data_IF_371668699195
#
_entry.id   IF_371668699195
#
_cell.length_a   1.000
_cell.length_b   1.000
_cell.length_c   1.000
_cell.angle_alpha   90.00
_cell.angle_beta   90.00
_cell.angle_gamma   90.00
#
_symmetry.space_group_name_H-M   'P 1'
#
loop_
_entity.id
_entity.type
_entity.pdbx_description
1 polymer ?
#
# COMPACT_ATOMS: atom_id res chain seq x y z
N UNK A 1 3.43 0.54 -14.99
CA UNK A 1 1.91 1.14 -15.25
C UNK A 1 1.18 1.44 -13.79
N UNK A 2 0.56 1.68 -13.75
CA UNK A 2 -0.27 2.75 -12.61
C UNK A 2 -1.29 2.04 -12.76
N UNK A 3 -1.65 1.64 -11.88
CA UNK A 3 -3.06 0.48 -11.96
C UNK A 3 -4.47 1.29 -11.54
N UNK A 4 -5.98 1.21 -12.28
CA UNK A 4 -7.30 1.86 -12.07
C UNK A 4 -7.76 0.79 -10.68
N UNK A 5 -8.56 1.69 -10.36
CA UNK A 5 -9.58 1.15 -9.36
C UNK A 5 -9.90 -0.37 -9.65
N UNK A 6 -10.64 -0.68 -10.84
CA UNK A 6 -11.08 -1.13 -11.29
C UNK A 6 -9.90 -2.63 -11.52
N UNK A 7 -9.05 -2.43 -11.55
CA UNK A 7 -7.48 -3.68 -11.67
C UNK A 7 -7.80 -3.73 -10.28
N UNK A 8 -7.54 -2.95 -9.12
CA UNK A 8 -7.65 -3.32 -8.05
C UNK A 8 -8.93 -4.13 -8.06
N UNK A 9 -9.63 -4.22 -7.75
CA UNK A 9 -10.75 -4.77 -7.44
C UNK A 9 -11.12 -6.03 -8.09
N UNK A 10 -10.07 -5.96 -9.37
CA UNK A 10 -9.59 -7.23 -9.49
C UNK A 10 -9.16 -8.56 -9.42
N UNK A 11 -7.86 -7.73 -8.31
CA UNK A 11 -7.04 -8.59 -7.72
C UNK A 11 -7.32 -9.10 -6.23
N UNK A 12 -7.96 -10.25 -6.04
CA UNK A 12 -8.80 -11.17 -4.93
C UNK A 12 -7.89 -12.06 -4.50
N UNK A 13 -8.11 -12.08 -3.04
CA UNK A 13 -7.11 -12.21 -2.26
C UNK A 13 -7.69 -14.01 -2.01
N UNK A 14 -6.48 -14.91 -2.30
CA UNK A 14 -7.11 -16.64 -2.81
C UNK A 14 -6.92 -17.21 -1.37
N UNK A 15 -6.71 -16.69 -0.23
CA UNK A 15 -6.94 -17.14 1.67
C UNK A 15 -8.04 -16.35 1.78
N UNK A 16 -9.06 -15.64 1.15
CA UNK A 16 -10.41 -15.28 1.95
C UNK A 16 -11.21 -16.11 1.76
N UNK A 17 -12.67 -16.43 2.49
CA UNK A 17 -13.61 -17.43 2.66
C UNK A 17 -14.36 -16.58 3.07
N UNK A 18 -16.13 -16.93 2.14
CA UNK A 18 -17.39 -16.36 2.35
C UNK A 18 -17.46 -15.80 3.98
N UNK A 19 -16.96 -16.89 4.99
CA UNK A 19 -17.50 -16.96 5.95
C UNK A 19 -16.80 -15.36 6.79
N UNK A 20 -15.37 -15.21 6.19
CA UNK A 20 -14.88 -13.94 6.57
C UNK A 20 -14.97 -12.72 6.15
N UNK A 21 -16.07 -12.96 4.91
CA UNK A 21 -16.52 -11.87 4.58
C UNK A 21 -17.83 -11.59 5.27
N UNK A 22 -18.52 -12.34 5.47
CA UNK A 22 -19.93 -12.25 6.12
C UNK A 22 -19.77 -12.31 7.30
N UNK A 23 -18.78 -12.54 7.90
CA UNK A 23 -18.66 -12.51 9.59
C UNK A 23 -17.12 -12.08 10.35
N UNK A 24 -16.83 -10.53 9.97
CA UNK A 24 -15.83 -9.65 9.83
C UNK A 24 -15.41 -9.33 11.22
N UNK A 25 -15.91 -10.43 12.24
CA UNK A 25 -15.75 -10.18 13.65
C UNK A 25 -14.01 -9.92 13.74
N UNK A 26 -13.22 -10.68 12.90
CA UNK A 26 -11.85 -10.27 13.83
C UNK A 26 -10.64 -9.63 12.01
N UNK A 27 -11.85 -9.23 11.28
CA UNK A 27 -11.34 -7.99 10.64
C UNK A 27 -10.66 -8.60 9.57
N UNK A 28 -10.57 -9.52 9.43
CA UNK A 28 -9.96 -10.00 8.00
C UNK A 28 -10.82 -10.11 6.50
N UNK A 29 -11.67 -9.72 7.01
CA UNK A 29 -12.51 -9.65 5.73
C UNK A 29 -12.84 -8.55 4.83
N UNK A 30 -12.08 -7.27 5.49
CA UNK A 30 -11.60 -6.37 4.74
C UNK A 30 -10.89 -6.32 3.24
N UNK A 31 -10.08 -7.30 3.36
CA UNK A 31 -8.82 -8.26 2.97
C UNK A 31 -9.09 -9.18 1.78
N UNK A 32 -10.45 -8.51 1.10
CA UNK A 32 -10.77 -9.34 -0.04
C UNK A 32 -10.43 -9.13 -1.40
N UNK A 33 -10.21 -7.52 -1.58
CA UNK A 33 -9.69 -7.32 -2.74
C UNK A 33 -8.16 -6.17 -2.12
N UNK A 34 -7.08 -6.07 -3.27
CA UNK A 34 -6.35 -5.35 -3.60
C UNK A 34 -6.88 -3.79 -3.40
N UNK A 35 -8.09 -3.37 -3.61
CA UNK A 35 -8.60 -2.03 -3.19
C UNK A 35 -8.12 -1.29 -2.24
N UNK A 36 -8.48 -2.15 -0.86
CA UNK A 36 -8.27 -2.21 0.46
C UNK A 36 -6.89 -1.59 0.44
N UNK A 37 -5.88 -1.52 -0.20
CA UNK A 37 -4.71 -1.13 0.17
C UNK A 37 -4.21 0.53 -0.41
N UNK A 38 -5.49 0.58 -1.25
CA UNK A 38 -5.40 2.14 -1.46
C UNK A 38 -6.07 2.87 -0.70
N UNK A 39 -7.48 2.55 -0.07
CA UNK A 39 -8.25 3.35 0.95
C UNK A 39 -8.31 2.27 2.41
N UNK A 40 -7.89 2.71 3.42
CA UNK A 40 -8.16 1.48 4.73
C UNK A 40 -7.35 1.21 5.16
N UNK A 41 -5.99 0.12 4.64
CA UNK A 41 -4.96 -0.57 4.72
C UNK A 41 -3.82 -0.17 4.33
N UNK A 42 -3.86 1.17 3.68
CA UNK A 42 -2.47 1.57 3.01
C UNK A 42 -1.34 1.11 3.81
N UNK A 43 -1.45 1.45 5.11
CA UNK A 43 -0.53 1.55 6.08
C UNK A 43 0.50 -0.30 6.12
N UNK A 44 -0.65 -0.91 5.81
CA UNK A 44 -0.34 -2.64 5.41
C UNK A 44 0.86 -2.62 3.94
N UNK A 45 0.34 -1.82 3.18
CA UNK A 45 1.15 -2.21 1.68
C UNK A 45 2.65 -1.73 2.23
N UNK A 46 2.69 -0.13 2.80
CA UNK A 46 3.68 0.26 2.79
C UNK A 46 4.63 -0.27 3.48
N UNK A 47 4.20 -0.96 4.43
CA UNK A 47 5.10 -1.46 5.22
C UNK A 47 5.75 -3.08 4.78
N UNK A 48 4.86 -3.08 3.93
CA UNK A 48 5.27 -4.78 2.87
C UNK A 48 6.19 -3.86 1.63
N UNK A 49 5.87 -2.88 1.49
CA UNK A 49 6.78 -2.84 0.19
C UNK A 49 8.02 -1.61 0.91
N UNK A 50 8.19 -1.15 1.95
CA UNK A 50 9.22 -0.57 2.55
C UNK A 50 10.45 -1.77 2.86
N UNK A 51 9.91 -2.75 3.62
CA UNK A 51 10.50 -4.02 3.97
C UNK A 51 11.32 -4.53 2.58
N UNK A 52 10.55 -4.89 1.69
CA UNK A 52 10.96 -5.59 0.06
C UNK A 52 12.36 -4.92 -0.31
N UNK A 53 12.05 -3.68 -0.67
CA UNK A 53 12.58 -2.69 -1.45
C UNK A 53 13.28 -1.79 -0.71
N UNK A 54 12.90 -1.49 0.61
CA UNK A 54 13.98 -0.57 1.36
C UNK A 54 13.38 1.18 1.27
N UNK A 55 12.32 1.16 0.68
CA UNK A 55 11.85 2.83 0.14
C UNK A 55 11.60 3.20 1.18
N UNK A 56 11.26 4.39 1.42
CA UNK A 56 11.08 5.61 2.26
C UNK A 56 9.66 5.42 2.95
N UNK A 57 9.09 4.78 3.39
CA UNK A 57 7.74 5.22 4.09
C UNK A 57 7.41 6.67 4.68
N UNK A 58 6.23 7.15 4.14
CA UNK A 58 5.50 8.17 4.41
C UNK A 58 4.34 7.92 5.04
N UNK A 59 3.92 8.67 5.80
CA UNK A 59 2.28 8.74 6.30
C UNK A 59 1.75 9.99 5.96
N UNK A 60 0.98 10.71 4.91
CA UNK A 60 -0.06 11.98 5.41
C UNK A 60 -0.45 11.85 6.32
N UNK A 61 -0.91 13.24 6.85
CA UNK A 61 -1.94 13.14 7.78
C UNK A 61 -3.40 13.71 7.39
N UNK A 62 -4.39 14.02 8.12
CA UNK A 62 -5.77 13.40 7.47
C UNK A 62 -6.24 14.49 6.43
N UNK A 63 -6.61 13.87 5.98
CA UNK A 63 -7.93 14.82 4.67
C UNK A 63 -8.65 15.21 5.15
N UNK A 64 -9.70 15.80 4.28
CA UNK A 64 -11.18 16.64 5.06
C UNK A 64 -11.80 15.47 5.51
N UNK A 65 -11.69 14.07 5.20
CA UNK A 65 -12.68 12.81 5.49
C UNK A 65 -11.76 12.52 6.74
N UNK A 66 -10.69 13.06 7.07
CA UNK A 66 -9.99 12.31 8.28
C UNK A 66 -9.50 11.15 8.35
N UNK A 67 -9.20 10.86 6.43
CA UNK A 67 -8.61 9.31 6.24
C UNK A 67 -7.02 10.05 6.18
N UNK A 68 -5.99 9.08 6.14
CA UNK A 68 -4.58 9.41 6.52
C UNK A 68 -4.55 8.34 4.80
N UNK A 69 -3.13 8.53 4.19
CA UNK A 69 -2.71 7.65 3.25
C UNK A 69 -1.44 7.12 3.69
N UNK A 70 -0.91 5.83 3.50
CA UNK A 70 0.16 5.98 3.60
C UNK A 70 1.05 4.70 2.21
N UNK A 71 2.25 5.74 1.77
CA UNK A 71 3.06 5.18 0.71
C UNK A 71 4.27 5.26 1.06
N UNK A 72 5.25 4.71 -0.43
CA UNK A 72 6.44 5.00 -0.09
C UNK A 72 6.74 5.84 -1.03
N UNK A 73 8.31 6.19 -0.82
CA UNK A 73 8.46 7.41 -1.89
C UNK A 73 10.90 6.24 -2.24
N UNK A 74 10.75 6.53 -3.53
CA UNK A 74 12.03 6.76 -3.79
C UNK A 74 12.40 7.52 -4.80
N UNK A 75 13.72 7.47 -5.34
CA UNK A 75 14.29 8.28 -6.54
C UNK A 75 14.91 7.57 -7.52
N UNK A 76 14.53 7.93 -9.09
CA UNK A 76 15.10 7.53 -10.35
C UNK A 76 15.65 8.31 -10.66
N UNK A 77 16.81 8.28 -11.31
CA UNK A 77 17.09 9.69 -12.19
C UNK A 77 17.07 10.94 -11.46
N UNK A 78 17.35 11.24 -10.10
CA UNK A 78 16.66 12.27 -9.42
C UNK A 78 15.72 12.56 -9.66
N UNK A 79 14.15 11.92 -9.95
CA UNK A 79 13.03 12.63 -9.75
C UNK A 79 12.52 11.66 -8.72
N UNK A 80 11.29 12.21 -7.74
CA UNK A 80 11.19 11.91 -6.98
C UNK A 80 9.74 10.59 -7.50
N UNK A 81 10.03 9.41 -6.96
CA UNK A 81 9.06 8.26 -7.42
C UNK A 81 7.79 8.04 -6.14
N UNK A 82 6.88 7.71 -6.65
CA UNK A 82 6.12 7.56 -5.36
C UNK A 82 5.35 6.21 -5.52
N UNK A 83 5.28 5.01 -4.45
CA UNK A 83 5.23 3.70 -4.74
C UNK A 83 4.03 3.68 -3.64
N UNK A 84 2.54 3.16 -4.32
CA UNK A 84 1.52 2.40 -3.36
C UNK A 84 0.99 1.41 -4.14
N UNK A 85 -0.22 0.88 -4.02
CA UNK A 85 -0.92 -0.47 -4.25
C UNK A 85 -0.99 -0.28 -6.03
N UNK A 86 -1.12 1.12 -6.23
CA UNK A 86 -1.53 1.50 -7.84
C UNK A 86 -0.38 1.00 -8.77
N UNK A 87 0.41 1.43 -8.15
CA UNK A 87 2.21 1.20 -9.35
C UNK A 87 2.98 1.94 -8.25
N UNK A 88 3.69 2.89 -9.58
CA UNK A 88 4.71 3.92 -9.26
C UNK A 88 4.39 5.01 -10.68
N UNK A 89 4.98 6.42 -10.27
CA UNK A 89 4.47 7.48 -10.46
C UNK A 89 5.07 8.32 -10.11
N UNK A 90 5.69 9.42 -11.04
CA UNK A 90 6.19 10.42 -10.85
C UNK A 90 5.33 11.69 -10.94
N UNK A 91 4.11 11.43 -11.39
CA UNK A 91 3.54 12.32 -11.31
C UNK A 91 2.53 12.46 -10.48
N UNK A 92 3.02 13.75 -9.56
CA UNK A 92 2.06 14.28 -8.14
C UNK A 92 0.69 14.31 -8.43
N UNK A 93 0.13 14.85 -9.55
CA UNK A 93 -1.30 14.98 -9.59
C UNK A 93 -1.63 13.92 -9.84
N UNK A 94 -1.32 12.83 -10.59
CA UNK A 94 -1.99 11.02 -10.96
C UNK A 94 -1.84 10.89 -9.60
N UNK A 95 -0.45 10.85 -8.79
CA UNK A 95 -0.50 10.45 -7.43
C UNK A 95 -1.97 11.12 -6.18
N UNK A 96 -1.42 12.19 -6.46
CA UNK A 96 -3.03 12.79 -5.50
C UNK A 96 -4.53 12.38 -5.89
N UNK A 97 -4.90 11.98 -7.20
CA UNK A 97 -6.10 12.13 -7.91
C UNK A 97 -6.82 10.82 -6.22
N UNK A 98 -7.60 11.72 -5.94
CA UNK A 98 -8.20 10.79 -4.75
C UNK A 98 -8.19 11.23 -2.94
N UNK A 99 -7.13 12.21 -2.84
CA UNK A 99 -6.66 12.79 -1.66
C UNK A 99 -5.86 14.20 -1.44
N UNK A 100 -6.13 15.05 -0.62
CA UNK A 100 -5.33 16.16 -0.44
C UNK A 100 -3.83 15.63 0.18
N UNK A 101 -2.74 16.32 -0.71
CA UNK A 101 -1.80 16.22 -0.22
C UNK A 101 -1.00 17.04 1.18
N UNK A 102 -1.41 16.72 2.34
CA UNK A 102 -0.90 17.85 3.19
C UNK A 102 0.43 17.56 4.15
N UNK A 103 0.89 18.01 5.08
CA UNK A 103 2.11 17.55 5.54
C UNK A 103 1.91 15.99 6.18
N UNK A 104 3.27 15.11 5.81
CA UNK A 104 3.33 14.05 6.32
C UNK A 104 4.74 13.91 7.20
N UNK A 105 4.63 12.54 7.47
CA UNK A 105 5.57 12.37 8.72
C UNK A 105 6.57 11.14 7.62
N UNK A 106 7.79 10.99 7.56
CA UNK A 106 8.58 10.08 6.85
C UNK A 106 8.84 8.84 8.71
N UNK A 107 8.70 7.77 7.82
CA UNK A 107 8.49 6.52 8.80
C UNK A 107 10.23 6.22 8.90
N UNK A 108 10.66 5.83 9.99
CA UNK A 108 12.27 5.63 9.83
C UNK A 108 12.38 4.14 9.88
N UNK A 109 13.72 3.15 9.34
CA UNK A 109 13.19 1.96 9.48
C UNK A 109 12.86 1.04 10.70
N UNK A 110 13.32 1.79 11.91
CA UNK A 110 12.90 0.82 13.14
C UNK A 110 11.29 1.30 13.13
N UNK A 111 10.90 2.77 12.92
CA UNK A 111 9.38 2.68 13.07
C UNK A 111 8.44 1.38 12.42
N UNK A 112 9.15 0.79 11.00
CA UNK A 112 8.27 0.55 10.10
C UNK A 112 8.91 -1.27 10.96
N UNK A 113 9.58 -1.27 11.40
CA UNK A 113 10.08 -2.92 12.02
C UNK A 113 8.75 -2.82 13.43
N UNK A 114 8.94 -1.90 13.72
CA UNK A 114 7.79 -1.80 14.90
C UNK A 114 6.68 -2.05 14.62
N UNK A 115 6.19 -0.92 13.47
CA UNK A 115 4.60 -1.35 12.58
C UNK A 115 4.27 -2.62 12.82
N UNK A 116 5.54 -3.62 11.83
CA UNK A 116 5.51 -5.14 11.36
C UNK A 116 4.95 -6.32 12.89
N UNK A 117 5.80 -5.36 13.04
CA UNK A 117 5.93 -6.55 14.80
C UNK A 117 4.68 -6.56 15.38
N UNK A 118 3.74 -5.39 15.71
CA UNK A 118 2.88 -4.55 16.21
C UNK A 118 1.72 -5.28 15.29
N UNK A 119 1.26 -5.88 14.27
CA UNK A 119 0.36 -6.32 13.52
C UNK A 119 -0.37 -7.31 14.21
N UNK A 120 -1.54 -7.42 14.06
CA UNK A 120 -2.31 -8.25 15.05
C UNK A 120 -2.65 -9.13 14.11
N UNK A 121 -3.62 -10.49 14.28
CA UNK A 121 -3.81 -11.54 13.32
C UNK A 121 -4.55 -11.36 12.15
N UNK A 122 -5.56 -9.94 12.05
CA UNK A 122 -5.70 -9.73 10.90
C UNK A 122 -5.11 -8.73 9.90
N UNK A 123 -3.90 -7.90 10.71
CA UNK A 123 -2.69 -6.99 9.95
C UNK A 123 -1.92 -8.01 9.20
N UNK A 124 -1.67 -9.14 9.85
CA UNK A 124 -0.75 -10.17 9.56
C UNK A 124 -1.31 -11.07 8.30
N UNK A 125 -2.58 -11.45 7.79
CA UNK A 125 -3.26 -11.93 7.40
C UNK A 125 -3.28 -10.85 5.79
N UNK A 126 -3.32 -9.55 6.38
CA UNK A 126 -3.31 -8.70 4.94
C UNK A 126 -2.04 -8.16 4.66
N UNK A 127 -0.77 -8.80 5.21
CA UNK A 127 0.05 -8.25 5.13
C UNK A 127 0.75 -9.74 4.14
N UNK A 128 0.59 -10.87 4.50
CA UNK A 128 0.63 -12.20 3.88
C UNK A 128 0.19 -11.40 1.98
N UNK A 129 -1.31 -11.11 2.12
CA UNK A 129 -2.14 -10.44 0.78
C UNK A 129 -1.11 -9.56 0.03
N UNK A 130 -0.46 -8.54 0.75
CA UNK A 130 0.48 -7.62 0.28
C UNK A 130 1.47 -8.12 -0.21
N UNK A 131 2.01 -9.21 0.16
CA UNK A 131 3.04 -10.21 -0.37
C UNK A 131 3.07 -10.71 -1.55
N UNK A 132 1.90 -11.35 -1.80
CA UNK A 132 1.57 -12.05 -2.75
C UNK A 132 1.65 -10.99 -3.83
N UNK A 133 0.96 -10.14 -3.80
CA UNK A 133 0.60 -8.91 -4.95
C UNK A 133 2.09 -8.67 -4.92
N UNK A 134 2.92 -7.87 -4.41
CA UNK A 134 4.21 -7.90 -4.56
C UNK A 134 5.22 -8.96 -5.38
N UNK A 135 4.78 -9.92 -5.14
CA UNK A 135 5.75 -10.69 -5.66
C UNK A 135 5.14 -11.71 -7.11
N UNK A 136 3.69 -11.30 -7.47
CA UNK A 136 3.03 -11.47 -8.64
C UNK A 136 3.24 -10.40 -9.28
N UNK A 137 3.13 -8.84 -9.15
CA UNK A 137 3.68 -8.16 -9.77
C UNK A 137 4.74 -6.88 -9.74
N UNK A 138 5.86 -7.96 -9.53
CA UNK A 138 7.08 -7.36 -8.80
C UNK A 138 7.60 -6.11 -9.73
N UNK A 139 7.36 -6.09 -11.36
CA UNK A 139 7.74 -4.62 -12.21
C UNK A 139 6.77 -3.32 -11.75
N UNK A 140 6.11 -3.95 -11.36
CA UNK A 140 4.69 -2.72 -11.05
C UNK A 140 5.24 -1.94 -9.71
N UNK A 141 6.52 -2.41 -8.58
CA UNK A 141 6.12 -1.84 -7.51
C UNK A 141 7.95 -1.48 -7.75
N UNK A 142 8.99 -2.37 -8.29
CA UNK A 142 10.09 -2.40 -8.24
C UNK A 142 10.71 -1.18 -9.16
N UNK A 143 11.31 -0.26 -8.65
CA UNK A 143 11.73 1.09 -8.93
C UNK A 143 13.01 1.34 -9.90
N UNK A 144 13.50 -0.24 -10.30
CA UNK A 144 14.60 -0.65 -10.97
C UNK A 144 13.68 -0.88 -12.79
N UNK A 145 12.89 -1.18 -12.49
CA UNK A 145 11.59 -1.61 -13.65
C UNK A 145 11.09 -0.12 -14.41
N UNK A 146 11.11 1.20 -13.85
CA UNK A 146 10.44 2.21 -13.69
C UNK A 146 11.30 2.51 -15.27
N UNK A 147 9.91 2.43 -16.33
CA UNK A 147 10.37 3.12 -17.41
C UNK A 147 10.00 5.13 -17.26
N UNK A 148 10.96 5.84 -18.08
CA UNK A 148 10.28 7.41 -18.12
C UNK A 148 9.15 7.70 -18.99
#
# INVERSE_FOLDING_TARGET
MYATVDCLAGIVNPEITESMVEDDEDGRGVFETADVFRMGRCDIFSIALSREFGYAAYKIGETEDGLTHSFCVTFVENQMLFVDIRGMTTDLEQFCSGFVFETGAVLTRQDIEKEYRQLDDAGRFGYRFAERIIDGCRSRYDSSSFIF
#
